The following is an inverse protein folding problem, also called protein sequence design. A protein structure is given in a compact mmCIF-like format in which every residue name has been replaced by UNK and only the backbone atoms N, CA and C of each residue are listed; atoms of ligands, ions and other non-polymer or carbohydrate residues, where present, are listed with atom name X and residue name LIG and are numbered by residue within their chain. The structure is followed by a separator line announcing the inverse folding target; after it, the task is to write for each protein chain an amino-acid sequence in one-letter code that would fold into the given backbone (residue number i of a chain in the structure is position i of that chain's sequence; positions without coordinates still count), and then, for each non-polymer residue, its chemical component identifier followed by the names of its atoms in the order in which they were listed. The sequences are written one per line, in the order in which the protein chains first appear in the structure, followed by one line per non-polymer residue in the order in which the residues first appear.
data_IF_696759532790
#
_entry.id   IF_696759532790
#
_cell.length_a   1.000
_cell.length_b   1.000
_cell.length_c   1.000
_cell.angle_alpha   90.00
_cell.angle_beta   90.00
_cell.angle_gamma   90.00
#
_symmetry.space_group_name_H-M   'P 1'
#
loop_
_entity.id
_entity.type
_entity.pdbx_description
1 polymer ?
#
# COMPACT_ATOMS: atom_id res chain seq x y z
N UNK A 1 6.33 -11.34 -7.06
CA UNK A 1 6.66 -12.35 -5.69
C UNK A 1 6.43 -13.53 -6.42
N UNK A 2 5.37 -14.29 -5.89
CA UNK A 2 5.28 -15.50 -5.66
C UNK A 2 5.88 -16.24 -7.24
N UNK A 3 5.94 -15.27 -8.43
CA UNK A 3 6.22 -15.90 -9.68
C UNK A 3 7.71 -15.33 -10.38
N UNK A 4 7.96 -14.02 -9.06
CA UNK A 4 9.21 -13.09 -10.03
C UNK A 4 10.18 -13.01 -9.08
N UNK A 5 11.11 -13.68 -8.80
CA UNK A 5 12.11 -13.31 -7.92
C UNK A 5 12.76 -12.10 -8.03
N UNK A 6 12.80 -11.68 -8.88
CA UNK A 6 13.44 -9.55 -8.75
C UNK A 6 12.66 -8.84 -8.33
N UNK A 7 10.95 -8.79 -8.49
CA UNK A 7 9.91 -8.28 -7.55
C UNK A 7 10.02 -8.86 -5.89
N UNK A 8 10.12 -9.56 -5.78
CA UNK A 8 10.82 -10.46 -3.99
C UNK A 8 11.05 -9.66 -4.03
N UNK A 9 12.73 -9.51 -4.67
CA UNK A 9 13.89 -9.45 -3.82
C UNK A 9 13.63 -7.41 -3.92
N UNK A 10 13.52 -6.98 -4.54
CA UNK A 10 13.09 -5.42 -4.66
C UNK A 10 11.69 -5.14 -4.19
N UNK A 11 10.70 -5.93 -3.28
CA UNK A 11 9.74 -5.47 -2.71
C UNK A 11 10.25 -6.00 -0.98
N UNK A 12 11.38 -6.65 -0.80
CA UNK A 12 12.27 -7.11 0.42
C UNK A 12 13.05 -5.66 0.47
N UNK A 13 13.81 -5.04 -0.45
CA UNK A 13 14.89 -4.48 -0.15
C UNK A 13 13.70 -3.12 0.60
N UNK A 14 12.88 -2.60 0.16
CA UNK A 14 11.77 -1.76 0.20
C UNK A 14 10.91 -1.91 1.64
N UNK A 15 10.69 -2.64 1.87
CA UNK A 15 9.89 -3.36 3.07
C UNK A 15 11.16 -3.22 4.02
N UNK A 16 12.18 -3.54 4.34
CA UNK A 16 13.06 -3.43 5.56
C UNK A 16 13.75 -2.38 5.74
N UNK A 17 13.31 -0.97 4.71
CA UNK A 17 13.64 0.04 4.51
C UNK A 17 12.79 1.17 5.17
N UNK A 18 12.01 0.37 5.30
CA UNK A 18 10.55 1.97 6.11
C UNK A 18 11.30 1.60 7.47
N UNK A 19 11.22 0.83 8.23
CA UNK A 19 11.20 0.99 9.75
C UNK A 19 12.21 2.06 9.97
N UNK A 20 13.39 2.16 9.71
CA UNK A 20 14.44 3.49 9.76
C UNK A 20 13.70 5.04 9.54
N UNK A 21 13.18 5.01 8.38
CA UNK A 21 12.12 5.98 7.50
C UNK A 21 10.85 6.66 8.82
N UNK A 22 9.98 5.64 8.98
CA UNK A 22 9.29 5.49 10.12
C UNK A 22 9.93 6.28 11.34
N UNK A 23 10.82 5.70 11.93
CA UNK A 23 11.22 5.87 13.37
C UNK A 23 12.09 7.63 12.87
N UNK A 24 12.90 7.69 12.03
CA UNK A 24 13.03 9.23 11.31
C UNK A 24 12.20 10.48 11.45
N UNK A 25 10.71 9.64 11.10
CA UNK A 25 9.12 10.83 11.32
C UNK A 25 8.47 10.93 12.25
N UNK A 26 9.80 10.65 13.55
CA UNK A 26 8.89 10.56 14.93
C UNK A 26 8.58 9.48 15.29
N UNK A 27 7.97 8.28 14.80
CA UNK A 27 7.19 7.07 14.99
C UNK A 27 8.40 6.55 16.39
N UNK A 28 7.51 5.89 17.56
CA UNK A 28 7.85 5.21 18.46
C UNK A 28 8.62 4.08 18.05
N UNK A 29 10.16 4.20 18.41
CA UNK A 29 11.22 2.94 17.91
C UNK A 29 10.61 1.53 17.95
N UNK A 30 10.33 1.27 19.56
CA UNK A 30 9.75 -0.12 20.21
C UNK A 30 8.97 -0.78 19.08
N UNK A 31 7.29 0.45 19.23
CA UNK A 31 6.42 -0.18 18.59
C UNK A 31 6.26 -0.81 17.37
N UNK A 32 6.78 0.12 16.61
CA UNK A 32 7.42 0.63 15.32
C UNK A 32 8.37 -0.74 14.39
N UNK A 33 9.45 -1.10 15.61
CA UNK A 33 10.31 -2.61 15.31
C UNK A 33 9.03 -3.42 15.12
N UNK A 34 8.33 -3.55 16.49
CA UNK A 34 7.55 -4.75 16.48
C UNK A 34 6.51 -5.16 15.26
N UNK A 35 6.12 -3.98 14.78
CA UNK A 35 4.84 -4.22 14.00
C UNK A 35 6.02 -4.26 12.45
N UNK A 36 7.15 -3.80 12.34
CA UNK A 36 7.89 -4.11 11.16
C UNK A 36 8.37 -5.75 10.95
N UNK A 37 8.76 -6.30 12.33
CA UNK A 37 8.72 -7.25 12.31
C UNK A 37 8.21 -8.75 12.31
N UNK A 38 6.48 -8.47 13.01
CA UNK A 38 5.49 -9.43 12.22
C UNK A 38 5.68 -9.39 10.57
N UNK A 39 5.33 -8.55 9.96
CA UNK A 39 5.47 -8.18 8.70
C UNK A 39 6.51 -8.97 8.24
N UNK A 40 7.91 -8.82 8.51
CA UNK A 40 8.93 -9.33 7.72
C UNK A 40 8.91 -10.74 8.26
N UNK A 41 8.53 -11.50 9.41
CA UNK A 41 8.90 -12.87 9.66
C UNK A 41 7.81 -13.38 8.89
N UNK A 42 6.52 -12.75 8.76
CA UNK A 42 5.45 -13.46 7.51
C UNK A 42 5.50 -13.44 6.11
N UNK A 43 6.59 -12.02 5.53
CA UNK A 43 6.97 -12.08 4.31
C UNK A 43 8.06 -13.22 4.19
N UNK A 44 8.46 -13.59 5.12
CA UNK A 44 10.27 -14.47 5.38
C UNK A 44 10.22 -15.67 4.26
N UNK A 45 9.48 -16.50 4.28
CA UNK A 45 9.26 -17.37 3.43
C UNK A 45 8.98 -17.04 1.85
N UNK A 46 8.15 -15.79 1.44
CA UNK A 46 7.79 -15.74 0.28
C UNK A 46 9.46 -14.92 -0.11
N UNK A 47 9.98 -14.37 0.62
CA UNK A 47 11.45 -13.71 0.22
C UNK A 47 12.35 -15.12 0.42
N UNK A 48 12.25 -16.16 0.92
CA UNK A 48 13.42 -17.15 0.70
C UNK A 48 12.95 -18.36 -0.16
N UNK A 49 11.41 -18.33 -1.07
CA UNK A 49 10.85 -19.11 -1.81
C UNK A 49 10.68 -20.49 -1.56
N UNK A 50 10.43 -20.41 0.23
CA UNK A 50 9.44 -21.50 0.50
C UNK A 50 8.25 -21.55 1.30
N UNK A 51 7.79 -20.28 0.82
CA UNK A 51 6.53 -20.48 1.23
C UNK A 51 5.33 -21.37 0.32
N UNK A 52 4.22 -21.94 1.34
CA UNK A 52 3.35 -22.57 1.04
C UNK A 52 2.51 -21.68 0.36
N UNK A 53 2.12 -21.63 -0.36
CA UNK A 53 0.55 -21.01 -1.54
C UNK A 53 -0.60 -20.95 -0.85
N UNK A 54 -0.97 -22.21 -0.07
CA UNK A 54 -2.30 -22.88 0.09
C UNK A 54 -2.23 -21.52 1.54
N UNK A 55 -0.82 -21.57 2.49
CA UNK A 55 -0.95 -21.33 3.91
C UNK A 55 -0.63 -19.70 3.63
N UNK A 56 -0.76 -19.01 2.56
CA UNK A 56 -0.23 -17.62 2.09
C UNK A 56 -1.60 -17.27 2.25
N UNK A 57 -2.75 -17.83 1.39
CA UNK A 57 -4.14 -17.50 1.07
C UNK A 57 -4.96 -18.24 2.30
N UNK A 58 -4.53 -18.99 3.10
CA UNK A 58 -5.38 -19.26 4.49
C UNK A 58 -5.18 -17.79 5.56
N UNK A 59 -3.77 -17.64 5.24
CA UNK A 59 -3.32 -16.56 6.36
C UNK A 59 -3.97 -15.23 5.92
N UNK A 60 -4.06 -14.71 4.49
CA UNK A 60 -4.36 -13.72 3.92
C UNK A 60 -6.12 -13.43 4.44
N UNK A 61 -7.11 -14.58 4.87
CA UNK A 61 -8.15 -14.67 5.08
C UNK A 61 -8.10 -14.63 6.63
N UNK A 62 -7.07 -15.03 7.10
CA UNK A 62 -7.57 -15.17 8.67
C UNK A 62 -7.73 -13.45 9.31
N UNK A 63 -8.63 -13.17 10.19
CA UNK A 63 -8.90 -11.66 10.32
C UNK A 63 -7.24 -11.35 11.32
N UNK A 64 -6.82 -11.84 12.27
CA UNK A 64 -5.78 -11.52 12.89
C UNK A 64 -4.74 -11.38 11.98
N UNK A 65 -4.24 -12.69 11.37
CA UNK A 65 -3.19 -12.50 10.34
C UNK A 65 -3.31 -10.76 9.10
N UNK A 66 -3.96 -10.83 8.53
CA UNK A 66 -4.27 -10.14 7.37
C UNK A 66 -4.40 -8.33 8.02
N UNK A 67 -5.04 -8.54 9.08
CA UNK A 67 -5.04 -7.30 9.66
C UNK A 67 -3.51 -6.37 10.43
N UNK A 68 -2.59 -7.18 10.35
CA UNK A 68 -1.59 -7.13 10.82
C UNK A 68 -0.35 -6.67 9.49
N UNK A 69 -0.76 -7.10 8.60
CA UNK A 69 0.27 -7.07 7.50
C UNK A 69 -0.86 -5.97 6.69
N UNK A 70 -2.25 -5.35 6.70
CA UNK A 70 -2.73 -4.14 6.46
C UNK A 70 -2.24 -3.16 7.32
N UNK A 71 -1.86 -3.18 8.29
CA UNK A 71 -1.23 -1.90 9.12
C UNK A 71 0.04 -1.13 8.86
N UNK A 72 1.12 -2.58 8.92
CA UNK A 72 1.84 -2.34 7.83
C UNK A 72 2.02 -1.14 6.28
N UNK A 73 0.89 -1.85 5.34
CA UNK A 73 0.44 -1.18 4.70
C UNK A 73 0.51 0.22 4.91
N UNK A 74 -0.95 0.87 6.02
CA UNK A 74 -1.21 1.27 6.03
C UNK A 74 0.20 2.79 6.91
N UNK A 75 0.77 2.16 7.60
CA UNK A 75 1.84 2.41 8.32
C UNK A 75 2.75 3.24 6.96
N UNK A 76 3.48 2.53 6.41
CA UNK A 76 4.21 3.06 5.20
C UNK A 76 3.29 4.15 4.28
N UNK A 77 1.99 3.55 4.10
CA UNK A 77 1.35 4.79 3.22
C UNK A 77 1.72 6.06 3.97
N UNK A 78 0.88 6.54 4.92
CA UNK A 78 1.54 7.34 6.14
C UNK A 78 2.69 8.46 5.68
N UNK A 79 3.49 7.00 6.41
CA UNK A 79 5.31 6.96 6.29
C UNK A 79 5.24 8.19 5.12
N UNK A 80 5.32 7.59 3.81
CA UNK A 80 5.38 8.09 2.68
C UNK A 80 5.08 9.72 2.75
N UNK A 81 3.59 9.75 2.26
CA UNK A 81 3.15 11.19 2.77
C UNK A 81 4.15 11.98 3.47
N UNK A 82 3.91 11.64 5.02
CA UNK A 82 4.76 12.21 5.76
C UNK A 82 5.83 12.96 5.49
N UNK A 83 7.03 11.94 4.64
CA UNK A 83 8.14 12.48 4.35
C UNK A 83 8.15 13.57 2.61
N UNK A 84 6.95 13.49 1.94
CA UNK A 84 6.61 14.21 1.01
C UNK A 84 5.80 15.48 1.54
N UNK A 85 5.62 15.71 2.60
CA UNK A 85 4.45 16.59 3.57
C UNK A 85 4.60 18.17 2.50
N UNK A 86 5.70 18.92 1.94
CA UNK A 86 5.28 19.67 1.23
C UNK A 86 4.65 19.85 0.12
N UNK A 87 4.76 18.38 -0.65
CA UNK A 87 4.24 18.14 -2.00
C UNK A 87 2.64 17.89 -1.99
N UNK A 88 2.62 16.95 -0.50
CA UNK A 88 0.99 16.35 -0.58
C UNK A 88 0.22 17.35 0.44
N UNK A 89 0.71 18.64 1.42
CA UNK A 89 -0.10 18.88 2.47
C UNK A 89 -1.48 19.94 1.37
N UNK A 90 -0.57 20.53 0.12
CA UNK A 90 -1.77 21.36 -1.00
C UNK A 90 -3.17 20.83 -0.92
N UNK A 91 -3.42 19.42 -0.88
CA UNK A 91 -4.38 18.50 -0.88
C UNK A 91 -4.84 18.27 -0.17
N UNK A 92 -4.76 18.13 0.77
CA UNK A 92 -5.40 18.73 2.16
C UNK A 92 -6.39 20.22 2.28
N UNK A 93 -7.63 20.08 3.21
CA UNK A 93 -8.47 21.55 2.98
C UNK A 93 -8.49 21.61 4.15
N UNK A 94 -9.08 20.48 4.94
CA UNK A 94 -9.69 21.06 6.92
C UNK A 94 -8.55 20.17 7.89
N UNK A 95 -7.53 19.84 7.31
CA UNK A 95 -6.71 19.57 8.54
C UNK A 95 -4.85 19.89 7.93
N UNK A 96 -3.91 19.40 9.10
CA UNK A 96 -2.73 19.33 8.62
C UNK A 96 -2.52 18.02 7.85
N UNK A 97 -1.27 17.81 6.70
CA UNK A 97 -1.41 16.71 6.44
C UNK A 97 -0.99 15.26 7.24
N UNK A 98 -0.19 15.65 8.70
CA UNK A 98 0.03 14.61 9.82
C UNK A 98 -1.18 14.42 9.97
N UNK A 99 -2.32 15.29 10.74
CA UNK A 99 -3.53 14.91 11.19
C UNK A 99 -4.34 13.90 10.31
N UNK A 100 -4.57 14.30 8.53
CA UNK A 100 -4.74 13.77 8.18
C UNK A 100 -4.26 12.05 7.94
N UNK A 101 -2.86 11.60 7.88
CA UNK A 101 -2.29 10.54 7.58
C UNK A 101 -2.96 9.54 8.95
N UNK A 102 -3.04 10.52 10.46
CA UNK A 102 -3.31 9.84 11.38
C UNK A 102 -4.75 9.34 11.40
N UNK A 103 -5.50 10.20 10.80
CA UNK A 103 -7.24 10.08 11.15
C UNK A 103 -7.63 9.33 10.23
N UNK A 104 -7.26 9.76 8.86
CA UNK A 104 -7.67 8.56 7.86
C UNK A 104 -6.92 7.25 7.26
N UNK A 105 -5.36 7.76 7.70
CA UNK A 105 -4.79 6.17 6.84
C UNK A 105 -4.29 5.23 8.05
N UNK A 106 -3.68 5.85 8.99
CA UNK A 106 -3.30 4.64 10.22
C UNK A 106 -4.42 3.81 10.73
N UNK A 107 -5.61 4.67 10.87
CA UNK A 107 -6.79 4.22 11.28
C UNK A 107 -7.41 2.84 10.76
N UNK A 108 -7.34 1.91 10.77
CA UNK A 108 -7.63 0.64 10.38
C UNK A 108 -9.33 1.10 10.12
N UNK A 109 -9.98 0.46 9.18
CA UNK A 109 -11.23 0.55 8.63
C UNK A 109 -11.59 1.52 7.91
N UNK A 110 -10.89 2.83 7.77
CA UNK A 110 -10.97 3.85 7.21
C UNK A 110 -11.05 3.27 5.34
N UNK A 111 -11.38 3.86 4.33
CA UNK A 111 -11.50 3.90 3.20
C UNK A 111 -10.17 4.52 2.31
N UNK A 112 -9.53 4.07 1.41
CA UNK A 112 -8.51 4.69 0.78
C UNK A 112 -9.05 5.81 -0.07
N UNK A 113 -9.15 6.81 0.09
CA UNK A 113 -9.26 7.95 -1.38
C UNK A 113 -7.88 8.11 -2.42
N UNK A 114 -8.28 8.72 -3.07
CA UNK A 114 -7.02 8.92 -4.31
C UNK A 114 -5.65 9.22 -3.27
N UNK A 115 -5.26 10.03 -2.13
CA UNK A 115 -4.05 10.23 -1.79
C UNK A 115 -3.65 9.40 -1.06
N UNK A 116 -4.56 8.69 -0.52
CA UNK A 116 -4.12 7.25 0.14
C UNK A 116 -3.51 6.46 -0.96
N UNK A 117 -4.04 5.88 -1.68
CA UNK A 117 -4.03 5.42 -2.48
C UNK A 117 -2.36 5.64 -3.46
N UNK A 118 -2.35 6.94 -3.84
CA UNK A 118 -1.00 7.50 -4.59
C UNK A 118 0.30 7.47 -3.34
N UNK A 119 -0.16 7.63 -1.83
CA UNK A 119 0.81 7.28 -0.97
C UNK A 119 1.39 5.76 -0.89
N UNK A 120 0.53 4.78 -0.99
CA UNK A 120 0.53 3.45 -1.35
C UNK A 120 1.44 3.00 -2.32
N UNK A 121 0.96 3.18 -3.37
CA UNK A 121 1.52 2.52 -4.39
C UNK A 121 3.26 3.31 -5.19
N UNK A 122 3.45 4.94 -4.52
CA UNK A 122 4.55 5.17 -4.21
C UNK A 122 5.34 4.61 -3.44
N UNK A 123 5.01 3.93 -1.93
CA UNK A 123 5.56 3.72 -0.94
C UNK A 123 6.24 2.02 -0.92
N UNK A 124 5.53 1.57 -1.58
CA UNK A 124 5.52 0.24 -2.43
C UNK A 124 6.37 0.54 -3.83
N UNK A 125 6.98 1.15 -4.38
CA UNK A 125 7.42 1.50 -5.40
C UNK A 125 6.77 0.77 -6.77
N UNK A 126 5.19 0.63 -6.89
CA UNK A 126 4.45 -0.11 -7.57
C UNK A 126 3.43 0.17 -8.29
N UNK A 127 3.28 0.55 -9.69
CA UNK A 127 1.96 1.04 -10.20
C UNK A 127 0.97 0.22 -10.05
N UNK A 128 -0.31 0.75 -10.29
CA UNK A 128 -1.34 0.23 -10.39
C UNK A 128 -3.01 0.71 -11.10
N UNK A 129 -3.55 -0.34 -11.71
CA UNK A 129 -4.34 0.36 -12.59
C UNK A 129 -5.38 0.40 -11.99
N UNK A 130 -6.60 1.07 -11.82
CA UNK A 130 -7.79 0.89 -11.37
C UNK A 130 -8.52 1.27 -12.19
N UNK A 131 -9.52 0.30 -12.80
CA UNK A 131 -10.78 -0.04 -13.85
C UNK A 131 -11.92 0.96 -13.33
N UNK A 132 -12.81 1.89 -13.61
CA UNK A 132 -13.80 2.05 -12.97
C UNK A 132 -15.18 1.82 -14.50
N UNK A 133 -16.02 1.14 -13.63
CA UNK A 133 -17.19 0.57 -14.18
C UNK A 133 -18.31 2.04 -14.98
N UNK A 134 -18.01 2.94 -13.79
CA UNK A 134 -19.06 4.24 -14.14
C UNK A 134 -17.59 4.90 -14.68
N UNK A 135 -17.57 5.28 -16.05
CA UNK A 135 -16.74 6.88 -16.48
C UNK A 135 -16.53 7.75 -15.28
N UNK A 136 -18.09 8.17 -14.71
CA UNK A 136 -17.71 9.42 -13.96
C UNK A 136 -16.91 9.06 -12.63
N UNK A 137 -16.80 8.00 -12.35
CA UNK A 137 -16.13 7.56 -10.87
C UNK A 137 -14.87 7.65 -11.59
N UNK A 138 -14.17 7.49 -12.40
CA UNK A 138 -12.62 7.66 -12.76
C UNK A 138 -12.28 9.44 -12.55
N UNK A 139 -11.34 9.86 -12.16
CA UNK A 139 -10.19 10.57 -11.31
C UNK A 139 -10.18 11.29 -12.80
N UNK A 140 -9.76 10.95 -14.11
CA UNK A 140 -9.66 11.30 -15.34
C UNK A 140 -11.06 10.98 -16.15
N UNK A 141 -12.01 11.13 -15.81
CA UNK A 141 -13.21 10.47 -16.52
C UNK A 141 -12.92 9.27 -17.96
N UNK A 142 -12.45 8.60 -17.40
CA UNK A 142 -11.72 7.69 -18.23
C UNK A 142 -12.26 6.55 -17.89
N UNK A 143 -11.65 4.97 -18.63
CA UNK A 143 -12.57 3.85 -18.38
C UNK A 143 -10.92 3.23 -17.49
N UNK A 144 -10.42 3.80 -17.38
CA UNK A 144 -9.37 3.72 -16.33
C UNK A 144 -8.33 4.99 -15.46
N UNK A 145 -7.62 4.55 -14.36
CA UNK A 145 -6.47 5.55 -13.81
C UNK A 145 -5.45 4.56 -13.52
N UNK A 146 -4.29 5.05 -13.98
CA UNK A 146 -2.95 4.39 -13.75
C UNK A 146 -2.20 5.34 -12.47
N UNK A 147 -1.88 4.47 -11.58
CA UNK A 147 -1.30 5.47 -10.15
C UNK A 147 0.14 4.85 -10.19
N UNK A 148 1.16 5.58 -10.14
CA UNK A 148 0.42 6.57 -10.59
C UNK A 148 0.52 6.99 -12.27
N UNK A 149 -0.28 8.45 -12.45
CA UNK A 149 -0.46 8.66 -13.97
C UNK A 149 0.92 8.87 -15.05
N UNK A 150 1.91 9.11 -15.00
CA UNK A 150 2.95 9.30 -15.48
C UNK A 150 3.94 8.26 -15.59
N UNK A 151 4.26 7.03 -14.99
CA UNK A 151 4.66 5.62 -15.17
C UNK A 151 4.38 5.23 -16.42
N UNK A 152 5.45 5.02 -17.55
CA UNK A 152 5.27 4.60 -18.32
C UNK A 152 5.29 3.08 -18.70
N UNK A 153 5.78 2.21 -17.76
CA UNK A 153 5.37 1.12 -17.33
C UNK A 153 4.01 0.32 -17.03
N UNK A 154 3.44 -0.47 -17.63
CA UNK A 154 2.29 -0.89 -17.85
C UNK A 154 1.92 -1.47 -16.31
N UNK A 155 0.71 -0.87 -15.39
CA UNK A 155 0.90 -1.50 -14.28
C UNK A 155 0.40 -3.15 -13.93
N UNK A 156 1.17 -3.92 -12.84
CA UNK A 156 0.86 -4.87 -13.14
C UNK A 156 0.06 -5.52 -12.11
N UNK A 157 -0.68 -4.76 -11.64
CA UNK A 157 -1.73 -4.64 -10.59
C UNK A 157 -3.14 -4.16 -11.41
N UNK A 158 -3.82 -4.84 -11.37
CA UNK A 158 -5.45 -4.10 -11.89
C UNK A 158 -6.54 -4.04 -11.02
N UNK A 159 -6.73 -3.36 -10.56
CA UNK A 159 -8.20 -3.14 -9.46
C UNK A 159 -9.47 -3.20 -10.25
N UNK A 160 -10.61 -3.74 -10.23
CA UNK A 160 -11.85 -3.31 -10.75
C UNK A 160 -12.67 -2.23 -9.28
N UNK A 161 -12.93 -0.76 -9.77
CA UNK A 161 -13.71 -0.19 -8.89
C UNK A 161 -15.24 -0.30 -9.26
N UNK A 162 -16.15 -0.41 -8.29
CA UNK A 162 -17.37 -0.14 -7.98
C UNK A 162 -17.40 0.52 -6.50
N UNK A 163 -18.65 1.66 -6.54
CA UNK A 163 -19.20 2.45 -5.31
C UNK A 163 -18.84 1.40 -3.75
N UNK A 164 -17.69 2.25 -3.08
CA UNK A 164 -17.46 1.74 -2.10
C UNK A 164 -16.46 0.37 -2.25
N UNK A 165 -15.80 -0.21 -3.26
CA UNK A 165 -15.65 -1.64 -3.53
C UNK A 165 -14.41 -1.91 -4.25
N UNK A 166 -13.26 -2.22 -4.47
CA UNK A 166 -12.10 -2.71 -4.92
C UNK A 166 -12.06 -4.53 -5.34
N UNK A 167 -11.94 -4.78 -6.24
CA UNK A 167 -11.51 -6.38 -6.31
C UNK A 167 -10.37 -6.31 -7.21
N UNK A 168 -9.75 -7.13 -7.40
CA UNK A 168 -8.57 -8.22 -8.36
C UNK A 168 -9.11 -8.57 -9.53
N UNK A 169 -8.63 -7.71 -10.46
CA UNK A 169 -8.76 -8.28 -11.90
C UNK A 169 -7.77 -9.09 -12.59
N UNK A 170 -7.94 -9.80 -13.33
CA UNK A 170 -6.30 -10.56 -14.51
C UNK A 170 -6.61 -10.42 -15.71
N UNK A 171 -5.54 -10.33 -16.09
CA UNK A 171 -5.65 -10.28 -17.67
C UNK A 171 -5.71 -11.97 -18.47
N UNK A 172 -6.53 -11.97 -19.32
CA UNK A 172 -6.92 -13.01 -19.65
C UNK A 172 -5.35 -13.24 -20.72
#
# INVERSE_FOLDING_TARGET
MLNDREECARFEQISRGWQDRLIKLGYPDFTTTDFCEVFYKWMTPIWTHQADRKKIFEDLNDDGEANYLIIFLRLITAGFLKEHSEEYAPFIEDSSLADYCTTEIESMWKDADHLAVTGLVNAIGQSIRVQYMDQNAAPNGGLYYDFPPDRTEAPRITLLYRPGHYDLVYRR
#
